data_IF_710132586077
#
_entry.id   IF_710132586077
#
_cell.length_a   1.000
_cell.length_b   1.000
_cell.length_c   1.000
_cell.angle_alpha   90.00
_cell.angle_beta   90.00
_cell.angle_gamma   90.00
#
_symmetry.space_group_name_H-M   'P 1'
#
loop_
_entity.id
_entity.type
_entity.pdbx_description
1 polymer ?
#
# COMPACT_ATOMS: atom_id res chain seq x y z
N UNK A 1 -19.45 -62.77 47.45
CA UNK A 1 -19.31 -61.42 47.03
C UNK A 1 -18.25 -61.44 46.31
N UNK A 2 -17.85 -61.47 44.67
CA UNK A 2 -17.03 -61.22 44.13
C UNK A 2 -16.57 -60.05 43.62
N UNK A 3 -15.56 -59.38 44.02
CA UNK A 3 -14.80 -58.20 43.89
C UNK A 3 -14.53 -57.79 42.75
N UNK A 4 -15.22 -57.37 41.84
CA UNK A 4 -14.66 -57.40 40.37
C UNK A 4 -13.59 -56.12 40.12
N UNK A 5 -12.23 -56.83 39.94
CA UNK A 5 -11.26 -56.31 39.83
C UNK A 5 -10.94 -55.30 38.80
N UNK A 6 -10.94 -53.97 39.15
CA UNK A 6 -11.14 -52.64 38.53
C UNK A 6 -9.56 -52.80 37.51
N UNK A 7 -9.43 -53.42 36.28
CA UNK A 7 -7.95 -53.01 35.72
C UNK A 7 -8.08 -51.68 35.38
N UNK A 8 -6.90 -51.13 35.78
CA UNK A 8 -6.58 -49.54 34.94
C UNK A 8 -5.28 -49.96 33.62
N UNK A 9 -5.65 -49.61 32.84
CA UNK A 9 -4.81 -49.81 31.50
C UNK A 9 -4.23 -49.15 31.53
N UNK A 10 -2.72 -49.41 31.84
CA UNK A 10 -1.61 -48.59 31.48
C UNK A 10 -1.40 -48.12 29.60
N UNK A 11 -0.85 -47.28 29.57
CA UNK A 11 -0.05 -46.76 28.26
C UNK A 11 1.25 -47.83 27.55
N UNK A 12 0.76 -48.13 26.85
CA UNK A 12 2.06 -48.65 25.64
C UNK A 12 3.28 -47.70 25.87
N UNK A 13 4.53 -48.42 25.01
CA UNK A 13 5.55 -47.76 24.86
C UNK A 13 5.17 -47.66 23.12
N UNK A 14 4.49 -48.36 22.59
CA UNK A 14 4.52 -47.69 21.29
C UNK A 14 3.57 -46.65 20.80
N UNK A 15 2.42 -46.47 22.37
CA UNK A 15 1.38 -45.55 21.94
C UNK A 15 1.88 -44.54 21.94
N UNK A 16 2.67 -44.32 22.78
CA UNK A 16 3.39 -42.46 23.75
C UNK A 16 4.44 -42.32 22.38
N UNK A 17 5.47 -43.49 21.63
CA UNK A 17 5.96 -42.99 20.22
C UNK A 17 5.17 -42.62 19.55
N UNK A 18 4.12 -43.01 18.83
CA UNK A 18 3.03 -42.40 18.41
C UNK A 18 2.89 -41.20 18.50
N UNK A 19 2.30 -41.06 19.47
CA UNK A 19 1.71 -39.80 19.59
C UNK A 19 2.63 -38.58 20.08
N UNK A 20 4.13 -38.89 20.72
CA UNK A 20 4.92 -37.98 20.34
C UNK A 20 5.12 -37.71 18.66
N UNK A 21 5.13 -38.59 17.63
CA UNK A 21 5.44 -38.44 16.31
C UNK A 21 4.26 -37.54 15.87
N UNK A 22 3.10 -37.31 16.22
CA UNK A 22 1.98 -36.71 15.68
C UNK A 22 2.26 -35.77 16.32
N UNK A 23 2.62 -35.69 17.39
CA UNK A 23 2.77 -34.29 18.03
C UNK A 23 3.66 -33.36 17.51
N UNK A 24 4.67 -34.15 17.50
CA UNK A 24 5.81 -32.97 16.56
C UNK A 24 5.42 -32.77 15.37
N UNK A 25 5.01 -33.69 14.34
CA UNK A 25 4.51 -33.53 13.10
C UNK A 25 3.44 -32.17 13.12
N UNK A 26 2.71 -32.69 14.44
CA UNK A 26 1.77 -31.37 13.54
C UNK A 26 1.82 -29.49 14.51
N UNK A 27 3.41 -29.79 15.50
CA UNK A 27 3.80 -28.42 15.67
C UNK A 27 4.56 -27.97 14.50
N UNK A 28 5.23 -29.06 13.87
CA UNK A 28 6.13 -28.57 12.55
C UNK A 28 5.23 -28.10 11.72
N UNK A 29 4.07 -28.34 11.12
CA UNK A 29 3.16 -28.26 10.38
C UNK A 29 2.83 -26.86 10.90
N UNK A 30 2.19 -26.51 12.11
CA UNK A 30 1.49 -25.25 12.83
C UNK A 30 2.77 -23.58 12.50
N UNK A 31 4.29 -24.49 12.77
CA UNK A 31 5.06 -23.01 12.74
C UNK A 31 5.33 -23.08 11.30
N UNK A 32 5.02 -23.97 10.70
CA UNK A 32 5.12 -23.42 9.17
C UNK A 32 3.85 -22.74 8.40
N UNK A 33 3.00 -23.01 8.56
CA UNK A 33 1.54 -21.98 8.33
C UNK A 33 2.10 -20.29 9.07
N UNK A 34 2.50 -20.39 10.76
CA UNK A 34 2.51 -19.06 11.02
C UNK A 34 3.82 -18.36 10.32
N UNK A 35 5.13 -19.05 9.84
CA UNK A 35 6.11 -18.16 9.05
C UNK A 35 5.30 -17.89 7.88
N UNK A 36 4.43 -18.59 7.00
CA UNK A 36 3.61 -18.09 6.15
C UNK A 36 2.43 -17.08 6.27
N UNK A 37 1.61 -16.44 6.94
CA UNK A 37 0.89 -15.86 7.68
C UNK A 37 2.22 -14.41 7.90
N UNK A 38 2.89 -14.56 8.60
CA UNK A 38 3.93 -13.29 9.05
C UNK A 38 3.72 -12.63 7.37
N UNK A 39 4.68 -13.20 6.35
CA UNK A 39 5.27 -12.98 4.93
C UNK A 39 3.71 -12.40 4.58
N UNK A 40 3.05 -13.25 4.35
CA UNK A 40 1.85 -12.51 3.75
C UNK A 40 0.91 -10.99 4.35
N UNK A 41 0.85 -11.07 5.73
CA UNK A 41 0.57 -9.89 6.46
C UNK A 41 1.51 -8.97 6.11
N UNK A 42 2.80 -9.32 6.03
CA UNK A 42 3.97 -7.88 5.87
C UNK A 42 3.72 -7.26 4.43
N UNK A 43 3.22 -8.14 3.00
CA UNK A 43 3.07 -7.87 1.91
C UNK A 43 1.43 -7.18 2.09
N UNK A 44 0.81 -7.57 2.80
CA UNK A 44 -0.77 -7.59 2.18
C UNK A 44 -0.51 -5.77 3.03
N UNK A 45 0.78 -5.58 4.37
CA UNK A 45 0.47 -3.98 4.63
C UNK A 45 1.07 -2.98 3.67
N UNK A 46 2.30 -3.26 3.13
CA UNK A 46 2.78 -2.67 1.99
C UNK A 46 1.92 -2.45 0.56
N UNK A 47 0.95 -3.45 0.17
CA UNK A 47 0.44 -3.13 -0.68
C UNK A 47 -1.16 -2.26 -0.30
N UNK A 48 -1.61 -2.03 1.13
CA UNK A 48 -1.98 -1.43 1.44
C UNK A 48 -1.50 0.23 1.53
N UNK A 49 -0.30 0.08 2.25
CA UNK A 49 0.41 1.13 1.88
C UNK A 49 0.66 2.04 0.89
N UNK A 50 0.90 1.41 -0.36
CA UNK A 50 0.86 1.78 -1.53
C UNK A 50 -0.40 2.41 -2.14
N UNK A 51 -1.20 1.59 -1.78
CA UNK A 51 -2.87 2.25 -2.17
C UNK A 51 -2.95 3.34 -1.38
N UNK A 52 -2.53 3.84 -0.24
CA UNK A 52 -3.29 4.60 0.25
C UNK A 52 -2.20 6.11 -0.02
N UNK A 53 -0.92 5.95 -0.61
CA UNK A 53 -0.08 6.64 -0.99
C UNK A 53 -0.37 7.26 -2.99
N UNK A 54 -0.91 5.97 -2.83
CA UNK A 54 -1.16 6.51 -4.73
C UNK A 54 -2.76 7.00 -4.45
N UNK A 55 -3.72 6.97 -3.66
CA UNK A 55 -4.81 7.86 -3.50
C UNK A 55 -4.57 9.27 -3.43
N UNK A 56 -3.64 9.67 -1.81
CA UNK A 56 -2.86 10.53 -1.61
C UNK A 56 -2.23 11.72 -3.31
N UNK A 57 -1.80 10.74 -3.82
CA UNK A 57 -1.05 11.32 -4.86
C UNK A 57 -2.23 12.49 -5.67
N UNK A 58 -3.70 11.27 -6.15
CA UNK A 58 -4.31 11.69 -6.74
C UNK A 58 -5.06 12.96 -6.00
N UNK A 59 -5.31 12.79 -4.83
CA UNK A 59 -6.05 14.12 -4.21
C UNK A 59 -4.71 15.64 -4.10
N UNK A 60 -3.56 14.99 -4.02
CA UNK A 60 -3.19 16.05 -3.58
C UNK A 60 -2.97 17.15 -5.42
N UNK A 61 -2.92 16.32 -6.74
CA UNK A 61 -3.49 17.10 -7.70
C UNK A 61 -5.15 17.89 -7.50
N UNK A 62 -5.57 17.23 -7.50
CA UNK A 62 -7.31 17.88 -6.74
C UNK A 62 -7.19 19.04 -6.04
N UNK A 63 -6.31 18.93 -5.10
CA UNK A 63 -6.36 19.98 -4.33
C UNK A 63 -5.87 21.21 -4.94
N UNK A 64 -4.67 20.90 -5.90
CA UNK A 64 -4.56 22.18 -6.34
C UNK A 64 -5.13 22.66 -7.40
N UNK A 65 -6.06 21.94 -7.80
CA UNK A 65 -7.25 22.41 -8.88
C UNK A 65 -8.50 22.73 -7.26
N UNK A 66 -8.33 22.56 -6.90
CA UNK A 66 -9.56 23.02 -5.89
C UNK A 66 -9.11 24.53 -5.44
N UNK A 67 -7.93 24.51 -4.51
CA UNK A 67 -7.45 26.03 -4.12
C UNK A 67 -7.78 27.08 -5.77
N UNK A 68 -7.05 26.29 -7.09
CA UNK A 68 -7.02 27.54 -7.77
C UNK A 68 -8.61 27.90 -7.98
N UNK A 69 -9.38 27.15 -8.28
CA UNK A 69 -10.52 27.92 -7.95
C UNK A 69 -11.55 28.25 -6.90
N UNK A 70 -10.71 28.24 -5.79
CA UNK A 70 -10.97 29.29 -4.40
C UNK A 70 -10.49 30.40 -4.19
N UNK A 71 -9.26 30.15 -5.47
CA UNK A 71 -7.91 31.46 -5.96
C UNK A 71 -8.74 32.24 -6.85
N UNK A 72 -9.88 31.86 -7.60
CA UNK A 72 -10.38 32.05 -8.87
C UNK A 72 -9.43 32.56 -10.12
N UNK A 73 -8.32 31.83 -9.63
CA UNK A 73 -7.39 31.37 -10.93
C UNK A 73 -7.62 30.63 -11.92
N UNK A 74 -7.30 30.24 -13.44
CA UNK A 74 -7.18 28.96 -14.19
C UNK A 74 -7.34 27.51 -12.97
N UNK A 75 -8.05 26.75 -13.01
CA UNK A 75 -7.68 25.18 -12.41
C UNK A 75 -6.70 24.76 -12.75
N UNK A 76 -6.17 24.70 -13.91
CA UNK A 76 -4.88 24.13 -14.21
C UNK A 76 -3.59 24.64 -13.76
N UNK A 77 -3.84 25.59 -13.38
CA UNK A 77 -2.27 26.59 -12.70
C UNK A 77 -1.51 25.43 -11.69
N UNK A 78 -0.44 25.43 -11.96
CA UNK A 78 0.41 24.09 -11.52
C UNK A 78 0.45 22.91 -11.47
N UNK A 79 -0.67 23.02 -12.62
CA UNK A 79 -0.40 21.38 -12.75
C UNK A 79 -0.50 20.87 -14.31
N UNK A 80 1.03 20.90 -14.22
CA UNK A 80 2.05 21.05 -15.43
C UNK A 80 1.85 19.59 -15.81
N UNK A 81 1.99 19.21 -17.43
CA UNK A 81 1.95 17.75 -18.16
C UNK A 81 3.19 17.25 -17.57
N UNK A 82 3.63 16.08 -17.68
CA UNK A 82 4.88 15.23 -17.59
C UNK A 82 4.64 13.93 -16.10
N UNK A 83 5.97 13.50 -15.93
CA UNK A 83 5.96 12.99 -14.36
C UNK A 83 6.80 14.00 -13.53
N UNK A 84 5.59 14.31 -12.15
CA UNK A 84 6.04 15.03 -11.54
C UNK A 84 5.87 14.00 -9.39
N UNK A 85 6.59 14.50 -8.78
CA UNK A 85 6.61 14.80 -7.72
C UNK A 85 5.74 15.59 -6.33
N UNK A 86 5.05 15.22 -5.78
CA UNK A 86 4.78 16.43 -4.34
C UNK A 86 4.64 15.56 -3.26
N UNK A 87 4.41 16.07 -2.05
CA UNK A 87 3.85 15.94 -0.78
C UNK A 87 2.68 16.65 -0.59
N UNK A 88 1.96 15.85 0.50
CA UNK A 88 0.41 16.10 0.84
C UNK A 88 0.46 17.94 1.31
N UNK A 89 2.00 18.46 1.48
CA UNK A 89 1.41 20.00 1.67
C UNK A 89 1.80 20.73 0.49
N UNK A 90 2.12 20.21 -0.67
CA UNK A 90 2.67 20.95 -1.67
C UNK A 90 1.42 21.62 -2.38
N UNK A 91 1.89 23.00 -2.56
CA UNK A 91 0.61 23.96 -3.49
C UNK A 91 0.97 23.97 -4.83
N UNK A 92 1.99 22.93 -5.98
CA UNK A 92 2.24 22.59 -6.76
C UNK A 92 2.75 21.77 -6.85
N UNK A 93 3.71 20.85 -8.13
CA UNK A 93 4.25 19.82 -8.55
C UNK A 93 5.07 20.29 -9.05
N UNK A 94 6.14 18.90 -8.81
CA UNK A 94 7.69 19.43 -9.04
C UNK A 94 8.31 17.97 -9.94
N UNK A 95 9.40 18.13 -11.07
CA UNK A 95 9.51 17.33 -11.56
C UNK A 95 9.74 16.28 -10.51
N UNK A 96 9.47 14.94 -11.30
CA UNK A 96 9.55 13.77 -10.82
C UNK A 96 11.25 13.10 -11.24
N UNK A 97 12.01 12.99 -9.73
CA UNK A 97 13.05 13.06 -9.13
C UNK A 97 13.33 11.64 -9.09
N UNK A 98 12.56 10.43 -8.78
CA UNK A 98 12.54 9.44 -8.79
C UNK A 98 12.95 9.19 -7.30
N UNK A 99 13.28 9.82 -6.34
CA UNK A 99 13.13 9.77 -5.07
C UNK A 99 12.12 8.98 -4.19
N UNK A 100 12.66 8.20 -2.92
CA UNK A 100 12.52 7.80 -1.71
C UNK A 100 11.19 8.61 -1.14
N UNK A 101 10.10 7.93 -0.30
CA UNK A 101 9.14 9.02 0.45
C UNK A 101 9.91 8.19 1.81
N UNK A 102 10.12 9.91 2.69
CA UNK A 102 10.37 9.38 4.13
C UNK A 102 8.98 9.94 4.98
N UNK A 103 8.89 8.85 6.18
CA UNK A 103 8.22 9.58 6.93
C UNK A 103 8.35 10.15 8.25
N UNK A 104 7.61 10.57 8.52
CA UNK A 104 7.77 11.33 9.65
C UNK A 104 6.59 11.94 10.15
N UNK A 105 6.27 11.82 11.93
CA UNK A 105 4.60 11.66 12.33
C UNK A 105 3.89 11.28 11.77
N UNK A 106 3.79 9.84 11.02
CA UNK A 106 2.50 9.37 10.20
C UNK A 106 2.31 9.87 9.17
N UNK A 107 3.08 10.80 8.84
CA UNK A 107 2.81 11.37 7.15
C UNK A 107 4.06 11.42 6.66
N UNK A 108 3.84 11.00 4.90
CA UNK A 108 4.92 10.33 3.93
C UNK A 108 5.08 11.97 3.36
N UNK A 109 6.72 11.70 3.06
CA UNK A 109 7.06 13.37 2.37
C UNK A 109 8.34 13.10 1.76
N UNK A 110 8.79 13.84 1.05
CA UNK A 110 10.09 13.52 0.02
C UNK A 110 11.26 14.87 1.01
N UNK A 111 10.31 15.40 2.57
CA UNK A 111 11.03 15.85 3.45
C UNK A 111 12.01 15.54 4.43
N UNK A 112 12.30 15.55 5.52
CA UNK A 112 12.37 15.05 6.58
C UNK A 112 11.80 13.48 7.19
N UNK A 113 12.77 12.36 8.15
CA UNK A 113 12.31 11.27 8.64
C UNK A 113 13.02 10.29 7.82
N UNK A 114 13.07 8.88 8.66
CA UNK A 114 13.21 7.73 7.80
C UNK A 114 13.21 7.58 6.47
N UNK A 115 14.16 7.26 5.40
CA UNK A 115 13.78 6.80 4.07
C UNK A 115 13.06 5.45 4.12
N UNK A 116 11.37 5.65 3.25
CA UNK A 116 10.97 3.81 3.01
C UNK A 116 11.08 3.40 2.00
N UNK A 117 10.82 2.45 1.63
CA UNK A 117 10.52 1.40 0.56
C UNK A 117 10.33 2.06 -0.71
N UNK A 118 9.07 3.08 -0.82
CA UNK A 118 8.03 3.72 -1.11
C UNK A 118 8.96 4.79 -2.19
N UNK A 119 8.58 4.50 -3.96
CA UNK A 119 8.47 5.68 -4.56
C UNK A 119 7.44 5.86 -4.98
N UNK A 120 6.81 7.41 -5.33
CA UNK A 120 5.36 7.61 -6.00
C UNK A 120 5.75 8.28 -7.36
N UNK A 121 5.12 8.62 -8.18
CA UNK A 121 5.35 9.15 -9.69
C UNK A 121 4.12 9.34 -9.87
N UNK A 122 4.06 10.69 -10.44
CA UNK A 122 2.51 11.30 -10.50
C UNK A 122 2.62 11.35 -11.99
N UNK A 123 1.91 10.85 -12.93
CA UNK A 123 2.24 11.15 -14.58
C UNK A 123 0.58 12.04 -14.70
N UNK A 124 0.91 13.08 -15.08
CA UNK A 124 -0.14 14.02 -15.54
C UNK A 124 -0.03 14.17 -17.51
N UNK A 125 -1.67 13.95 -17.73
CA UNK A 125 -1.41 13.62 -18.99
C UNK A 125 -2.94 14.98 -19.44
N UNK A 126 -2.97 15.89 -20.50
CA UNK A 126 -4.19 16.28 -20.77
C UNK A 126 -4.80 15.29 -22.30
N UNK A 127 -6.53 15.60 -21.95
CA UNK A 127 -6.94 15.26 -23.50
C UNK A 127 -7.98 16.35 -23.05
N UNK A 128 -8.50 16.51 -24.94
CA UNK A 128 -9.60 17.61 -25.30
C UNK A 128 -10.60 16.13 -25.51
N UNK A 129 -11.98 16.13 -24.69
CA UNK A 129 -13.09 15.53 -25.22
C UNK A 129 -14.27 16.45 -24.99
N UNK A 130 -14.90 16.45 -26.06
CA UNK A 130 -15.64 17.00 -26.63
C UNK A 130 -15.64 18.58 -26.37
N UNK A 131 -14.10 19.29 -27.19
CA UNK A 131 -13.88 20.26 -26.86
C UNK A 131 -14.00 21.23 -25.61
N UNK A 132 -13.58 20.23 -24.67
CA UNK A 132 -13.51 20.49 -23.27
C UNK A 132 -12.20 19.85 -22.67
N UNK A 133 -11.04 20.71 -22.18
CA UNK A 133 -9.69 20.09 -21.59
C UNK A 133 -10.33 19.30 -20.14
N UNK A 134 -8.85 18.09 -20.43
CA UNK A 134 -9.56 17.09 -19.30
C UNK A 134 -8.03 16.69 -18.70
N UNK A 135 -8.37 16.74 -17.61
CA UNK A 135 -6.25 16.57 -16.96
C UNK A 135 -6.86 15.04 -16.95
N UNK A 136 -5.83 13.95 -17.41
CA UNK A 136 -5.71 12.66 -16.41
C UNK A 136 -4.65 12.70 -15.55
N UNK A 137 -4.81 12.16 -14.15
CA UNK A 137 -3.70 11.55 -13.38
C UNK A 137 -3.89 10.47 -13.30
N UNK A 138 -2.44 9.91 -12.92
CA UNK A 138 -2.13 8.34 -12.96
C UNK A 138 -0.40 8.76 -11.95
N UNK A 139 -1.20 8.02 -11.02
CA UNK A 139 -0.05 7.51 -9.55
C UNK A 139 -0.14 6.16 -9.73
N UNK A 140 1.61 6.13 -10.03
CA UNK A 140 2.31 4.97 -9.95
C UNK A 140 3.67 4.69 -8.42
N UNK A 141 2.73 3.76 -7.66
CA UNK A 141 3.37 3.49 -6.60
C UNK A 141 4.54 2.50 -6.66
N UNK A 142 5.54 2.49 -6.42
CA UNK A 142 6.94 1.33 -6.86
C UNK A 142 7.78 1.18 -5.38
N UNK A 143 7.56 0.12 -5.12
CA UNK A 143 8.72 -0.66 -4.05
C UNK A 143 8.89 -2.06 -4.26
N UNK A 144 10.36 -2.20 -3.50
CA UNK A 144 11.08 -3.28 -3.29
C UNK A 144 10.58 -3.73 -2.09
N UNK A 145 10.48 -5.63 -2.17
CA UNK A 145 10.06 -5.97 -1.04
C UNK A 145 10.53 -7.46 -1.71
N UNK A 146 11.37 -8.33 -0.54
CA UNK A 146 11.97 -9.98 -1.14
C UNK A 146 12.35 -9.96 -2.15
N UNK A 147 13.12 -8.86 -2.60
CA UNK A 147 13.59 -9.10 -4.45
C UNK A 147 12.35 -8.81 -5.36
N UNK A 148 11.94 -9.11 -5.04
CA UNK A 148 10.29 -8.53 -6.06
C UNK A 148 10.04 -6.77 -6.13
N UNK A 149 10.46 -6.56 -7.53
CA UNK A 149 9.41 -5.28 -7.27
C UNK A 149 7.83 -4.94 -7.53
N UNK A 150 7.13 -4.68 -6.47
CA UNK A 150 5.74 -4.07 -6.52
C UNK A 150 5.46 -3.28 -7.24
N UNK A 151 4.38 -2.70 -7.82
CA UNK A 151 3.62 -2.21 -8.14
C UNK A 151 2.30 -1.71 -7.99
N UNK A 152 1.69 -0.60 -8.03
CA UNK A 152 0.18 -0.11 -7.97
C UNK A 152 0.00 1.31 -7.96
N UNK A 153 -1.15 0.98 -9.07
CA UNK A 153 -1.51 2.37 -10.05
C UNK A 153 -2.91 2.92 -9.57
N UNK A 154 -3.18 4.26 -9.06
CA UNK A 154 -4.29 4.90 -8.70
C UNK A 154 -4.03 5.95 -10.29
N UNK A 155 -6.04 6.36 -10.82
CA UNK A 155 -6.11 6.76 -11.95
C UNK A 155 -7.13 7.22 -11.07
N UNK A 156 -7.38 8.98 -11.70
CA UNK A 156 -8.07 9.80 -12.01
C UNK A 156 -8.10 10.86 -12.98
N UNK A 157 -9.59 11.49 -12.71
CA UNK A 157 -9.59 12.54 -13.95
C UNK A 157 -9.84 13.84 -13.48
N UNK A 158 -9.66 14.62 -13.62
CA UNK A 158 -9.74 16.09 -13.60
C UNK A 158 -10.69 16.63 -14.73
N UNK A 159 -11.77 17.69 -14.14
CA UNK A 159 -12.38 18.55 -15.57
C UNK A 159 -12.93 19.79 -14.37
N UNK A 160 -13.25 20.24 -15.22
CA UNK A 160 -13.92 21.87 -14.72
C UNK A 160 -15.84 22.00 -14.66
N UNK A 161 -15.97 21.65 -13.45
CA UNK A 161 -17.32 21.40 -12.98
C UNK A 161 -17.88 22.80 -12.56
N UNK A 162 -17.06 23.75 -12.30
CA UNK A 162 -17.64 24.99 -11.90
C UNK A 162 -18.63 25.96 -12.71
N UNK A 163 -18.20 25.66 -13.76
CA UNK A 163 -18.65 26.17 -14.83
C UNK A 163 -20.03 25.12 -15.86
N UNK A 164 -20.68 24.83 -15.21
CA UNK A 164 -22.37 24.45 -15.58
C UNK A 164 -23.31 25.57 -15.77
#
# INVERSE_FOLDING_TARGET
>A
MLKYLNIRRGFTIIEVTIALFLLSTGILAAFAVTQHIVIITETASSRLIAAYLAQEGVEIVRNIRDTNWLKRRDWKTGIIVGNREADFRDTALTPYAGRFLNIAAGFYSYAHGPQTKFRRKITITTSTVAGRPRIGVSVLVEWLERGQTHQLRAKGHLHNWRFK
#
